data_IF_308907815457
#
_entry.id   IF_308907815457
#
_cell.length_a   1.000
_cell.length_b   1.000
_cell.length_c   1.000
_cell.angle_alpha   90.00
_cell.angle_beta   90.00
_cell.angle_gamma   90.00
#
_symmetry.space_group_name_H-M   'P 1'
#
loop_
_entity.id
_entity.type
_entity.pdbx_description
1 polymer ?
#
# COMPACT_ATOMS: atom_id res chain seq x y z
N UNK A 1 -8.81 11.34 18.54
CA UNK A 1 -9.75 11.68 17.39
C UNK A 1 -10.99 10.58 17.76
N UNK A 2 -11.40 9.15 18.27
CA UNK A 2 -12.66 8.27 18.24
C UNK A 2 -13.06 9.46 19.69
N UNK A 3 -12.80 9.25 20.53
CA UNK A 3 -13.16 9.96 21.99
C UNK A 3 -13.73 11.67 21.78
N UNK A 4 -12.87 12.39 21.13
CA UNK A 4 -13.55 13.81 20.21
C UNK A 4 -14.65 14.16 19.82
N UNK A 5 -14.75 12.55 18.70
CA UNK A 5 -16.18 12.60 17.29
C UNK A 5 -17.05 11.62 18.28
N UNK A 6 -17.11 11.45 19.42
CA UNK A 6 -18.06 10.52 20.28
C UNK A 6 -18.33 9.20 19.34
N UNK A 7 -17.21 8.67 18.19
CA UNK A 7 -17.47 7.77 18.00
C UNK A 7 -16.31 6.50 17.94
N UNK A 8 -16.61 4.75 17.46
CA UNK A 8 -16.12 3.97 17.52
C UNK A 8 -14.54 4.23 16.96
N UNK A 9 -13.39 3.85 17.30
CA UNK A 9 -11.82 3.74 16.80
C UNK A 9 -12.53 3.07 14.89
N UNK A 10 -12.98 2.20 15.64
CA UNK A 10 -13.10 1.64 13.94
C UNK A 10 -14.05 2.65 12.96
N UNK A 11 -15.10 3.35 12.96
CA UNK A 11 -15.89 4.58 12.45
C UNK A 11 -14.71 5.36 11.80
N UNK A 12 -13.94 6.03 12.74
CA UNK A 12 -12.76 7.00 12.59
C UNK A 12 -11.65 6.36 11.17
N UNK A 13 -11.65 4.42 11.36
CA UNK A 13 -10.50 4.31 10.68
C UNK A 13 -11.14 4.05 9.20
N UNK A 14 -12.68 3.68 8.89
CA UNK A 14 -13.54 3.40 8.22
C UNK A 14 -13.66 4.75 7.27
N UNK A 15 -14.16 5.91 7.98
CA UNK A 15 -13.68 7.04 7.30
C UNK A 15 -12.72 7.57 6.79
N UNK A 16 -11.27 7.09 7.55
CA UNK A 16 -9.74 7.56 6.96
C UNK A 16 -9.93 6.76 6.09
N UNK A 17 -10.31 5.41 6.10
CA UNK A 17 -9.52 4.96 4.61
C UNK A 17 -10.52 5.18 3.52
N UNK A 18 -11.44 5.55 3.52
CA UNK A 18 -12.83 5.93 2.73
C UNK A 18 -12.12 7.35 2.06
N UNK A 19 -12.01 7.97 2.59
CA UNK A 19 -11.43 9.49 2.45
C UNK A 19 -10.04 8.92 1.69
N UNK A 20 -8.84 8.56 1.47
CA UNK A 20 -8.10 8.21 1.07
C UNK A 20 -8.26 7.22 0.05
N UNK A 21 -8.71 6.68 -0.28
CA UNK A 21 -9.94 5.82 -1.63
C UNK A 21 -9.93 6.53 -2.48
N UNK A 22 -11.33 7.59 -2.10
CA UNK A 22 -11.75 8.70 -2.61
C UNK A 22 -10.75 9.96 -3.49
N UNK A 23 -9.90 9.93 -2.46
CA UNK A 23 -8.66 11.37 -3.28
C UNK A 23 -7.59 10.94 -3.75
N UNK A 24 -7.18 9.67 -3.28
CA UNK A 24 -5.92 9.82 -3.00
C UNK A 24 -4.68 10.31 -2.61
N UNK A 25 -5.17 10.89 -1.66
CA UNK A 25 -4.52 11.32 -0.62
C UNK A 25 -4.08 10.62 0.41
N UNK A 26 -3.11 10.66 1.47
CA UNK A 26 -2.86 9.77 2.43
C UNK A 26 -3.06 10.54 3.53
N UNK A 27 -3.83 10.01 4.70
CA UNK A 27 -3.67 10.91 5.95
C UNK A 27 -2.35 10.28 6.30
N UNK A 28 -1.50 11.31 7.09
CA UNK A 28 -0.39 10.86 8.10
C UNK A 28 -0.83 11.03 9.68
N UNK A 29 -1.24 9.25 9.59
CA UNK A 29 -1.77 9.08 11.11
C UNK A 29 -0.11 7.86 11.56
N UNK A 30 0.38 7.62 12.57
CA UNK A 30 0.74 7.42 13.38
C UNK A 30 1.52 5.29 12.56
N UNK A 31 0.56 5.01 12.32
CA UNK A 31 0.96 4.03 11.67
C UNK A 31 1.13 3.83 9.62
N UNK A 32 0.95 4.84 9.10
CA UNK A 32 1.81 5.46 7.89
C UNK A 32 2.24 5.78 7.91
N UNK A 33 2.90 6.78 8.71
CA UNK A 33 4.05 7.19 8.79
C UNK A 33 5.63 6.54 9.04
N UNK A 34 5.12 5.63 10.07
CA UNK A 34 6.10 4.59 10.60
C UNK A 34 5.89 3.52 9.41
N UNK A 35 5.06 2.95 9.01
CA UNK A 35 4.46 1.66 8.32
C UNK A 35 4.42 0.76 9.49
N UNK A 36 3.89 1.43 10.11
CA UNK A 36 3.56 1.10 11.53
C UNK A 36 2.14 -0.15 11.14
N UNK A 37 1.54 -0.79 10.91
CA UNK A 37 -0.08 -1.74 11.15
C UNK A 37 0.06 -2.20 9.16
N UNK A 38 -1.47 -3.17 9.95
CA UNK A 38 -1.91 -3.69 7.90
C UNK A 38 -2.77 -2.00 7.10
N UNK A 39 -2.00 -1.46 7.29
CA UNK A 39 -2.50 0.24 6.46
C UNK A 39 -1.79 -0.12 4.30
N UNK A 40 -2.84 -1.46 4.26
CA UNK A 40 -2.73 -1.82 3.12
C UNK A 40 -2.91 -0.59 1.62
N UNK A 41 -3.94 0.80 2.33
CA UNK A 41 -4.22 1.51 1.53
C UNK A 41 -3.36 1.99 1.10
N UNK A 42 -2.41 2.91 1.72
CA UNK A 42 -1.20 3.99 1.47
C UNK A 42 -0.51 3.35 0.19
N UNK A 43 -0.44 2.01 0.39
CA UNK A 43 0.77 1.22 -0.53
C UNK A 43 0.15 0.82 -2.01
N UNK A 44 -0.94 0.72 -2.12
CA UNK A 44 -2.24 0.45 -2.95
C UNK A 44 -2.17 1.59 -3.54
N UNK A 45 -2.12 2.93 -3.06
CA UNK A 45 -2.52 3.95 -3.64
C UNK A 45 -0.93 4.12 -4.36
N UNK A 46 0.38 3.83 -3.87
CA UNK A 46 1.59 4.83 -4.24
C UNK A 46 1.47 3.61 -5.65
N UNK A 47 1.34 2.19 -5.59
CA UNK A 47 1.25 1.35 -6.95
C UNK A 47 0.62 1.84 -7.60
N UNK A 48 -0.88 2.01 -7.32
CA UNK A 48 -1.66 2.72 -8.46
C UNK A 48 -1.18 3.58 -9.54
N UNK A 49 -0.36 4.45 -8.35
CA UNK A 49 -0.06 5.44 -9.03
C UNK A 49 1.34 5.59 -10.08
N UNK A 50 2.09 4.40 -9.64
CA UNK A 50 3.10 3.86 -10.58
C UNK A 50 2.82 3.14 -11.65
N UNK A 51 1.66 2.43 -11.47
CA UNK A 51 1.32 1.39 -12.36
C UNK A 51 0.32 2.75 -13.43
N UNK A 52 0.42 3.91 -13.53
CA UNK A 52 -0.68 5.58 -14.24
C UNK A 52 0.61 5.50 -15.14
N UNK A 53 2.00 5.32 -14.63
CA UNK A 53 3.24 5.71 -15.46
C UNK A 53 3.82 7.14 -14.18
N UNK A 54 2.89 7.25 -13.25
CA UNK A 54 3.83 8.58 -12.57
C UNK A 54 5.02 8.48 -12.10
N UNK A 55 6.19 9.11 -12.14
CA UNK A 55 7.67 8.42 -12.06
C UNK A 55 7.71 9.01 -9.84
N UNK A 56 8.61 7.81 -9.27
CA UNK A 56 8.98 8.08 -8.37
C UNK A 56 8.97 9.39 -7.44
N UNK A 57 9.66 10.31 -7.96
CA UNK A 57 9.66 11.59 -7.42
C UNK A 57 8.24 12.29 -7.32
N UNK A 58 7.58 12.36 -8.43
CA UNK A 58 6.08 12.89 -8.65
C UNK A 58 5.07 11.76 -6.98
N UNK A 59 5.03 10.85 -7.42
CA UNK A 59 4.64 9.72 -6.29
C UNK A 59 5.11 10.25 -5.35
N UNK A 60 5.95 10.41 -4.48
CA UNK A 60 6.46 10.85 -3.57
C UNK A 60 5.85 12.22 -2.68
N UNK A 61 5.63 13.30 -3.88
CA UNK A 61 5.53 14.44 -3.67
C UNK A 61 3.74 14.20 -3.45
N UNK A 62 2.85 13.76 -4.35
CA UNK A 62 1.59 13.81 -4.47
C UNK A 62 0.94 12.67 -3.09
N UNK A 63 1.66 11.84 -2.58
CA UNK A 63 1.80 11.00 -1.75
C UNK A 63 2.57 11.11 0.01
N UNK A 64 2.96 12.53 -0.07
CA UNK A 64 3.75 13.14 1.04
C UNK A 64 4.86 12.01 1.70
N UNK A 65 5.52 11.37 0.63
CA UNK A 65 6.42 10.14 1.26
C UNK A 65 7.90 10.39 0.63
N UNK A 66 8.87 10.14 1.42
CA UNK A 66 10.19 10.05 0.72
C UNK A 66 10.39 8.82 -0.84
N UNK A 67 11.36 9.39 -1.57
CA UNK A 67 11.48 8.57 -2.61
C UNK A 67 12.30 7.56 -2.63
N UNK A 68 12.68 7.19 -1.24
CA UNK A 68 13.36 6.06 -0.87
C UNK A 68 11.82 4.77 -0.28
N UNK A 69 11.12 5.52 0.21
CA UNK A 69 10.21 5.11 0.88
C UNK A 69 8.95 4.64 -0.79
N UNK A 70 8.73 4.81 -1.52
CA UNK A 70 8.23 5.05 -2.81
C UNK A 70 8.81 3.73 -3.57
N UNK A 71 10.08 4.04 -3.67
CA UNK A 71 11.11 2.73 -4.23
C UNK A 71 10.93 1.62 -3.54
N UNK A 72 11.14 1.56 -2.16
CA UNK A 72 11.02 0.27 -1.38
C UNK A 72 9.60 -0.33 -1.81
N UNK A 73 8.89 0.00 -2.01
CA UNK A 73 7.61 -0.25 -2.38
C UNK A 73 7.39 -0.87 -3.88
N UNK A 74 7.52 -0.16 -4.59
CA UNK A 74 7.56 -0.12 -6.50
C UNK A 74 8.60 -1.57 -6.29
N UNK A 75 9.52 -1.41 -5.82
CA UNK A 75 11.00 -3.01 -5.70
C UNK A 75 10.09 -4.13 -5.18
N UNK A 76 9.92 -4.04 -4.49
CA UNK A 76 8.86 -5.12 -3.45
C UNK A 76 7.64 -5.40 -4.75
N UNK A 77 7.02 -4.75 -5.32
CA UNK A 77 6.08 -5.18 -6.40
C UNK A 77 7.26 -5.51 -7.49
N UNK A 78 7.76 -5.28 -7.95
CA UNK A 78 8.40 -5.66 -9.05
C UNK A 78 8.76 -6.88 -9.15
N UNK A 79 9.64 -7.39 -7.64
CA UNK A 79 9.78 -8.76 -7.37
C UNK A 79 8.82 -9.90 -7.72
N UNK A 80 7.51 -8.93 -6.73
CA UNK A 80 6.52 -10.26 -6.77
C UNK A 80 5.55 -10.54 -7.84
N UNK A 81 5.87 -9.39 -8.79
CA UNK A 81 5.16 -9.11 -10.41
C UNK A 81 6.14 -10.62 -10.73
N UNK A 82 7.30 -10.72 -10.76
CA UNK A 82 8.30 -11.52 -11.64
C UNK A 82 8.34 -13.19 -11.14
N UNK A 83 7.93 -13.29 -9.81
CA UNK A 83 7.86 -14.57 -9.25
C UNK A 83 6.46 -14.94 -9.05
N UNK A 84 5.49 -14.37 -9.54
CA UNK A 84 3.95 -14.77 -9.66
C UNK A 84 3.47 -15.37 -10.38
N UNK A 85 4.47 -15.18 -11.64
CA UNK A 85 4.57 -15.95 -12.75
C UNK A 85 5.07 -17.45 -12.98
N UNK A 86 5.83 -17.51 -12.11
CA UNK A 86 6.09 -19.19 -12.03
C UNK A 86 5.92 -19.90 -10.11
N UNK A 87 5.24 -19.42 -9.98
CA UNK A 87 5.38 -19.70 -8.10
C UNK A 87 4.03 -19.25 -7.17
N UNK A 88 4.30 -20.14 -6.40
CA UNK A 88 2.39 -19.59 -5.64
C UNK A 88 2.83 -18.63 -4.37
N UNK A 89 2.10 -17.93 -4.31
CA UNK A 89 2.08 -16.97 -3.27
C UNK A 89 2.62 -17.51 -1.90
N UNK A 90 2.83 -18.84 -1.31
CA UNK A 90 3.77 -19.31 -0.08
C UNK A 90 4.82 -19.22 -0.32
N UNK A 91 4.93 -19.50 -1.32
CA UNK A 91 7.11 -19.96 -1.80
C UNK A 91 7.19 -18.45 -1.95
N UNK A 92 6.61 -17.23 -2.50
CA UNK A 92 6.92 -16.01 -2.85
C UNK A 92 7.47 -15.35 -1.64
N UNK A 93 6.22 -15.33 -0.27
CA UNK A 93 6.40 -15.19 0.83
C UNK A 93 7.53 -15.47 1.29
N UNK A 94 7.77 -16.81 1.28
CA UNK A 94 9.43 -17.42 1.86
C UNK A 94 10.47 -16.44 1.12
N UNK A 95 10.45 -16.55 -0.10
CA UNK A 95 12.04 -16.26 -1.06
C UNK A 95 12.19 -14.87 -0.78
N UNK A 96 10.74 -14.18 -0.64
CA UNK A 96 11.02 -12.63 0.06
C UNK A 96 11.23 -12.27 1.31
N UNK A 97 11.49 -12.95 2.33
CA UNK A 97 11.08 -13.06 3.58
C UNK A 97 9.75 -11.88 3.90
N UNK A 98 8.83 -12.10 3.60
CA UNK A 98 7.32 -11.04 3.40
C UNK A 98 6.26 -12.35 4.14
N UNK A 99 5.33 -11.18 4.55
CA UNK A 99 4.37 -11.85 4.87
C UNK A 99 3.26 -12.17 4.04
N UNK A 100 2.72 -13.63 4.07
CA UNK A 100 1.99 -13.95 2.65
C UNK A 100 0.88 -13.16 2.78
N UNK A 101 0.20 -12.80 3.71
CA UNK A 101 -0.48 -11.84 3.36
C UNK A 101 -0.40 -10.52 2.29
N UNK A 102 0.85 -10.17 2.35
CA UNK A 102 1.33 -8.82 1.86
C UNK A 102 1.81 -9.34 0.36
N UNK A 103 2.02 -10.52 0.16
CA UNK A 103 2.21 -11.22 -0.80
C UNK A 103 0.94 -11.37 -1.86
N UNK A 104 -0.14 -11.80 -1.44
CA UNK A 104 -1.50 -11.99 -1.70
C UNK A 104 -2.14 -10.61 -2.36
N UNK A 105 -1.41 -9.82 -1.53
CA UNK A 105 -2.17 -8.21 -1.68
C UNK A 105 -1.36 -7.57 -3.07
N UNK A 106 0.12 -7.88 -3.14
CA UNK A 106 0.18 -7.44 -4.60
C UNK A 106 -0.06 -8.10 -5.79
N UNK A 107 -0.34 -9.45 -5.21
CA UNK A 107 -1.35 -10.25 -6.47
C UNK A 107 -2.69 -9.68 -6.82
N UNK A 108 -3.13 -9.20 -5.53
CA UNK A 108 -4.58 -8.81 -5.95
C UNK A 108 -4.22 -7.59 -6.92
N UNK A 109 -3.33 -6.95 -6.19
CA UNK A 109 -3.51 -5.50 -7.24
C UNK A 109 -2.84 -5.68 -8.80
N UNK A 110 -1.56 -6.97 -9.10
CA UNK A 110 -1.66 -7.60 -10.33
C UNK A 110 -2.81 -7.55 -10.86
N UNK A 111 -3.60 -8.28 -10.31
CA UNK A 111 -5.02 -9.25 -10.81
C UNK A 111 -5.93 -8.02 -10.85
N UNK A 112 -6.07 -7.18 -9.98
CA UNK A 112 -6.82 -5.82 -10.38
C UNK A 112 -7.30 -5.50 -11.66
N UNK A 113 -6.27 -5.79 -12.92
CA UNK A 113 -6.58 -5.26 -14.11
C UNK A 113 -6.48 -6.83 -15.32
N UNK A 114 -6.84 -7.70 -15.18
CA UNK A 114 -7.31 -8.73 -16.08
C UNK A 114 -9.09 -9.05 -16.24
#
# INVERSE_FOLDING_TARGET
>A
MAYLLNVSTGTVSKQAKEYMQRTGEILPTRGIIHDIGRAVTHKRIILNLYKKGYQTPDIARMTNHTQEACDRYIKAYKKVEKLSKTMKSEEIAQILGMGKSLVEEYIRILNEEE
#
